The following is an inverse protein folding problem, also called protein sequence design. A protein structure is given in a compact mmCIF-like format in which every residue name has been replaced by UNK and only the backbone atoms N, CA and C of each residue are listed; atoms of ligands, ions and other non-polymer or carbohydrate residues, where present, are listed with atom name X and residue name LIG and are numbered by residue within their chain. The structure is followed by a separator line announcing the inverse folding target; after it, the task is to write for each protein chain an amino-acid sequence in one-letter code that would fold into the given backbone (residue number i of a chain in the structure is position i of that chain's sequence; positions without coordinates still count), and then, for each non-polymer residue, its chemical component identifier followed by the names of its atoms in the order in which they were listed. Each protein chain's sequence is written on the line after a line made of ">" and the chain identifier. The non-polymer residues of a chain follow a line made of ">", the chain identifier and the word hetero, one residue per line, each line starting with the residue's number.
data_IF_639453192981
#
_entry.id   IF_639453192981
#
_cell.length_a   1.000
_cell.length_b   1.000
_cell.length_c   1.000
_cell.angle_alpha   90.00
_cell.angle_beta   90.00
_cell.angle_gamma   90.00
#
_symmetry.space_group_name_H-M   'P 1'
#
loop_
_entity.id
_entity.type
_entity.pdbx_description
1 polymer ?
#
# COMPACT_ATOMS: atom_id res chain seq x y z
N UNK A 1 -1.27 -13.90 -1.58
CA UNK A 1 -2.74 -13.49 -2.50
C UNK A 1 -3.29 -14.55 -2.85
N UNK A 2 -4.44 -14.22 -2.81
CA UNK A 2 -5.88 -15.40 -2.77
C UNK A 2 -6.01 -17.05 -2.84
N UNK A 3 -4.78 -17.50 -2.53
CA UNK A 3 -4.73 -18.77 -2.26
C UNK A 3 -3.72 -18.80 -0.97
N UNK A 4 -3.16 -18.34 -0.65
CA UNK A 4 -2.15 -18.60 0.17
C UNK A 4 -3.51 -18.73 1.56
N UNK A 5 -4.41 -18.26 1.58
CA UNK A 5 -5.07 -18.46 2.78
C UNK A 5 -6.14 -19.93 2.60
N UNK A 6 -5.53 -21.13 3.39
CA UNK A 6 -6.15 -22.65 3.57
C UNK A 6 -7.20 -22.67 3.71
N UNK A 7 -8.51 -21.70 3.78
CA UNK A 7 -9.77 -21.56 3.71
C UNK A 7 -10.12 -21.12 2.37
N UNK A 8 -9.59 -20.77 1.86
CA UNK A 8 -10.31 -19.87 0.70
C UNK A 8 -9.83 -21.45 -0.70
N UNK A 9 -10.73 -22.16 -1.45
CA UNK A 9 -11.28 -23.27 -2.26
C UNK A 9 -11.56 -22.90 -3.07
N UNK A 10 -11.99 -21.80 -3.65
CA UNK A 10 -12.20 -21.15 -4.91
C UNK A 10 -12.33 -20.04 -5.44
N UNK A 11 -12.34 -19.56 -6.43
CA UNK A 11 -11.63 -17.94 -6.80
C UNK A 11 -12.54 -17.95 -7.67
N UNK A 12 -13.40 -17.35 -7.93
CA UNK A 12 -14.22 -16.64 -9.55
C UNK A 12 -13.32 -15.73 -10.44
N UNK A 13 -13.92 -15.96 -11.68
CA UNK A 13 -12.39 -15.88 -12.71
C UNK A 13 -12.44 -14.00 -12.64
N UNK A 14 -13.51 -13.15 -12.48
CA UNK A 14 -13.28 -11.87 -12.29
C UNK A 14 -12.56 -11.59 -11.04
N UNK A 15 -12.55 -12.14 -10.00
CA UNK A 15 -12.07 -11.88 -9.07
C UNK A 15 -10.07 -11.26 -9.18
N UNK A 16 -9.29 -12.04 -9.51
CA UNK A 16 -8.07 -11.36 -10.03
C UNK A 16 -8.10 -10.63 -10.69
N UNK A 17 -8.89 -10.16 -12.32
CA UNK A 17 -9.45 -8.87 -12.59
C UNK A 17 -9.62 -7.70 -12.22
N UNK A 18 -10.57 -8.12 -11.21
CA UNK A 18 -11.02 -6.99 -10.26
C UNK A 18 -9.48 -6.33 -9.44
N UNK A 19 -9.07 -7.28 -8.90
CA UNK A 19 -7.91 -7.25 -7.98
C UNK A 19 -6.94 -6.35 -8.36
N UNK A 20 -6.20 -6.74 -9.99
CA UNK A 20 -5.34 -5.92 -10.82
C UNK A 20 -5.75 -4.43 -10.75
N UNK A 21 -7.22 -4.43 -11.11
CA UNK A 21 -7.38 -3.08 -11.56
C UNK A 21 -7.11 -2.09 -10.09
N UNK A 22 -8.33 -2.78 -8.58
CA UNK A 22 -7.86 -2.11 -7.59
C UNK A 22 -6.30 -2.10 -7.36
N UNK A 23 -5.78 -3.12 -7.10
CA UNK A 23 -4.13 -3.07 -7.35
C UNK A 23 -3.00 -1.92 -7.52
N UNK A 24 -3.82 -1.22 -9.02
CA UNK A 24 -3.22 -0.30 -9.96
C UNK A 24 -3.77 0.94 -9.50
N UNK A 25 -5.23 0.94 -9.47
CA UNK A 25 -5.47 2.55 -8.35
C UNK A 25 -4.98 2.33 -7.39
N UNK A 26 -4.64 1.54 -6.31
CA UNK A 26 -3.77 1.56 -4.80
C UNK A 26 -2.60 2.10 -4.63
N UNK A 27 -1.79 1.71 -6.41
CA UNK A 27 -0.31 1.55 -6.07
C UNK A 27 -0.16 3.20 -6.82
N UNK A 28 -1.41 3.96 -7.61
CA UNK A 28 -1.46 5.34 -8.03
C UNK A 28 -1.50 6.46 -7.24
N UNK A 29 -2.67 5.98 -6.23
CA UNK A 29 -3.06 6.62 -5.26
C UNK A 29 -2.23 7.29 -4.09
N UNK A 30 -1.41 5.50 -3.67
CA UNK A 30 -0.34 5.91 -2.39
C UNK A 30 1.07 6.90 -3.46
N UNK A 31 1.40 6.70 -4.28
CA UNK A 31 2.39 7.12 -4.68
C UNK A 31 2.19 8.64 -5.40
N UNK A 32 1.45 9.27 -5.89
CA UNK A 32 1.00 10.66 -5.79
C UNK A 32 1.03 11.26 -4.28
N UNK A 33 0.53 10.48 -3.29
CA UNK A 33 0.08 10.80 -1.53
C UNK A 33 1.74 11.23 -1.12
N UNK A 34 2.23 9.95 -1.30
CA UNK A 34 3.88 9.91 -1.10
C UNK A 34 4.69 11.25 -1.44
N UNK A 35 4.03 11.48 -2.83
CA UNK A 35 5.12 12.52 -3.56
C UNK A 35 4.66 13.82 -2.98
N UNK A 36 3.17 14.11 -2.29
CA UNK A 36 3.72 15.15 -1.35
C UNK A 36 4.41 15.07 -0.49
N UNK A 37 4.87 14.57 0.36
CA UNK A 37 5.95 14.40 0.81
C UNK A 37 7.04 14.77 0.91
N UNK A 38 7.68 14.07 -0.03
CA UNK A 38 8.69 14.12 -0.97
C UNK A 38 9.13 15.71 -1.81
N UNK A 39 7.93 16.21 -2.15
CA UNK A 39 8.17 17.58 -2.10
C UNK A 39 7.84 18.99 -1.33
N UNK A 40 7.52 18.66 -0.02
CA UNK A 40 7.52 19.22 1.35
C UNK A 40 8.90 18.71 1.53
N UNK A 41 9.59 17.87 1.48
CA UNK A 41 11.33 17.86 1.86
C UNK A 41 12.10 18.31 0.45
N UNK A 42 11.64 19.36 -0.55
CA UNK A 42 12.49 19.58 -1.54
C UNK A 42 13.12 18.58 -2.13
N UNK A 43 12.70 17.49 -2.19
CA UNK A 43 13.67 15.86 -2.36
C UNK A 43 12.75 15.82 -3.44
N UNK A 44 13.43 14.86 -4.83
CA UNK A 44 12.74 14.34 -6.30
C UNK A 44 13.27 13.17 -6.34
N UNK A 45 13.05 12.42 -5.06
CA UNK A 45 13.58 10.78 -5.14
C UNK A 45 12.07 10.62 -4.21
N UNK A 46 11.06 9.69 -3.98
CA UNK A 46 10.15 9.44 -3.53
C UNK A 46 11.06 8.35 -2.12
N UNK A 47 11.23 8.40 -1.39
CA UNK A 47 11.43 7.24 -0.14
C UNK A 47 10.53 6.68 0.52
N UNK A 48 10.99 5.39 0.90
CA UNK A 48 9.89 4.32 2.34
C UNK A 48 9.29 5.91 3.33
N UNK A 49 10.37 6.33 3.54
CA UNK A 49 9.28 7.25 4.61
C UNK A 49 8.26 8.47 4.43
N UNK A 50 8.67 8.48 2.83
CA UNK A 50 7.40 9.84 2.35
C UNK A 50 5.76 8.49 2.38
N UNK A 51 6.15 7.02 1.80
CA UNK A 51 5.34 6.71 1.86
C UNK A 51 4.47 5.61 3.00
N UNK A 52 5.09 5.41 4.08
CA UNK A 52 4.60 5.43 5.61
C UNK A 52 3.80 7.12 6.06
N UNK A 53 4.56 8.10 6.00
CA UNK A 53 4.03 9.22 5.91
C UNK A 53 2.38 9.24 5.07
N UNK A 54 2.71 9.22 4.33
CA UNK A 54 1.24 8.72 3.03
C UNK A 54 0.26 8.12 3.47
N UNK A 55 0.60 6.90 4.31
CA UNK A 55 -0.14 5.83 4.61
C UNK A 55 -1.09 6.54 6.47
N UNK A 56 0.04 6.44 7.23
CA UNK A 56 0.01 7.18 8.49
C UNK A 56 -1.46 8.39 8.27
N UNK A 57 -0.91 9.26 7.16
CA UNK A 57 -2.24 10.22 7.13
C UNK A 57 -3.27 10.16 6.78
N UNK A 58 -3.48 8.62 6.34
CA UNK A 58 -4.93 8.38 5.47
C UNK A 58 -5.70 6.92 6.04
N UNK A 59 -6.64 7.31 6.88
CA UNK A 59 -7.74 6.76 7.17
C UNK A 59 -7.91 4.96 6.62
N UNK A 60 -8.12 5.50 5.26
CA UNK A 60 -8.18 4.56 4.46
C UNK A 60 -7.34 3.27 4.32
N UNK A 61 -6.15 3.81 4.42
CA UNK A 61 -4.85 2.77 4.41
C UNK A 61 -4.64 2.33 6.16
N UNK A 62 -5.53 2.40 6.96
CA UNK A 62 -5.28 1.73 8.08
C UNK A 62 -5.52 0.38 8.35
N UNK A 63 -5.60 -0.58 7.46
CA UNK A 63 -5.19 -1.76 7.32
C UNK A 63 -3.98 -2.34 7.50
N UNK A 64 -2.96 -1.27 7.35
CA UNK A 64 -1.62 -1.75 6.76
C UNK A 64 -0.72 -1.31 7.91
N UNK A 65 -1.45 -0.79 9.04
CA UNK A 65 -0.57 -0.41 10.43
C UNK A 65 0.29 -1.35 10.67
N UNK A 66 -0.43 -2.73 10.63
CA UNK A 66 0.40 -3.90 11.27
C UNK A 66 1.77 -4.27 10.65
N UNK A 67 1.41 -4.15 9.90
CA UNK A 67 2.53 -4.12 8.31
C UNK A 67 4.24 -2.93 8.53
N UNK A 68 3.31 -2.40 8.79
CA UNK A 68 4.57 -1.13 9.29
C UNK A 68 4.85 -1.29 10.31
N UNK A 69 4.53 -1.91 11.32
CA UNK A 69 5.18 -1.64 12.66
C UNK A 69 5.99 -2.70 12.51
N UNK A 70 6.34 -3.30 11.99
CA UNK A 70 6.85 -5.00 11.76
C UNK A 70 7.84 -4.97 11.35
N UNK A 71 8.11 -4.10 10.08
CA UNK A 71 9.02 -3.49 9.51
C UNK A 71 10.46 -2.70 10.19
N UNK A 72 9.67 -1.73 10.82
CA UNK A 72 10.13 -0.18 11.84
C UNK A 72 11.37 -1.49 13.01
N UNK A 73 10.73 -2.82 13.51
CA UNK A 73 10.98 -3.27 14.23
C UNK A 73 12.80 -3.96 14.20
N UNK A 74 13.51 -4.00 12.56
CA UNK A 74 14.25 -5.14 12.46
C UNK A 74 14.73 -3.97 12.01
N UNK A 75 14.99 -2.55 12.15
CA UNK A 75 16.67 -1.88 12.16
C UNK A 75 16.98 -1.49 13.68
#
# INVERSE_FOLDING_TARGET
>A
MMKIEESIKMVSQEVPYIFGIAAQVFIEEITIRAWIYTKESNRKIITADDVIKALKNTSKYDFLYFLLIEDNQKL
#
